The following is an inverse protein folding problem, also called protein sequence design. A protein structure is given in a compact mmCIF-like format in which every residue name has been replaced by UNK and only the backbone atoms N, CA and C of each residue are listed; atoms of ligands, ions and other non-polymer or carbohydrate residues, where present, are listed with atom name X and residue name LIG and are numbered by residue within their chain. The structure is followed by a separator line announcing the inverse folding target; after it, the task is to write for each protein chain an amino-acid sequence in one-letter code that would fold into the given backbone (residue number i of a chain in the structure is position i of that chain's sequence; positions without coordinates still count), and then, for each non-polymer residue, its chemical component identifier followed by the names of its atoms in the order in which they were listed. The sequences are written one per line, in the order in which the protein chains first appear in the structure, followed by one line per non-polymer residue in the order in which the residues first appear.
data_IF_432764272759
#
_entry.id   IF_432764272759
#
_cell.length_a   1.000
_cell.length_b   1.000
_cell.length_c   1.000
_cell.angle_alpha   90.00
_cell.angle_beta   90.00
_cell.angle_gamma   90.00
#
_symmetry.space_group_name_H-M   'P 1'
#
loop_
_entity.id
_entity.type
_entity.pdbx_description
1 polymer ?
#
# COMPACT_ATOMS: atom_id res chain seq x y z
N UNK A 1 40.67 -40.21 -8.98
CA UNK A 1 40.98 -39.27 -9.59
C UNK A 1 39.71 -37.89 -9.59
N UNK A 2 40.41 -36.64 -8.80
CA UNK A 2 39.67 -35.87 -8.22
C UNK A 2 38.95 -35.24 -9.37
N UNK A 3 37.52 -35.06 -9.41
CA UNK A 3 36.69 -34.54 -10.24
C UNK A 3 37.54 -32.78 -11.07
N UNK A 4 37.94 -32.65 -9.81
CA UNK A 4 38.89 -31.17 -10.27
C UNK A 4 40.07 -31.33 -11.23
N UNK A 5 40.74 -32.32 -11.03
CA UNK A 5 41.32 -33.09 -12.60
C UNK A 5 40.85 -32.87 -14.06
N UNK A 6 39.35 -33.40 -14.00
CA UNK A 6 38.74 -33.14 -15.02
C UNK A 6 38.39 -31.98 -15.81
N UNK A 7 38.54 -31.10 -14.84
CA UNK A 7 38.12 -29.42 -15.07
C UNK A 7 38.97 -28.99 -15.54
N UNK A 8 40.13 -28.77 -15.74
CA UNK A 8 41.36 -28.23 -15.83
C UNK A 8 41.46 -28.65 -17.89
N UNK A 9 40.90 -30.07 -18.20
CA UNK A 9 41.14 -30.51 -19.50
C UNK A 9 40.13 -30.08 -20.57
N UNK A 10 38.85 -29.02 -20.47
CA UNK A 10 37.79 -29.21 -21.26
C UNK A 10 37.82 -27.36 -21.57
N UNK A 11 38.70 -26.62 -21.05
CA UNK A 11 38.93 -25.28 -21.89
C UNK A 11 39.14 -24.93 -23.24
N UNK A 12 39.03 -25.99 -23.51
CA UNK A 12 39.10 -25.86 -25.17
C UNK A 12 38.25 -26.69 -26.25
N UNK A 13 37.15 -26.80 -26.64
CA UNK A 13 36.63 -27.13 -27.24
C UNK A 13 35.14 -26.18 -27.23
N UNK A 14 34.67 -25.60 -28.29
CA UNK A 14 33.37 -25.69 -28.92
C UNK A 14 32.94 -26.81 -29.35
N UNK A 15 32.28 -27.84 -28.61
CA UNK A 15 31.79 -29.54 -28.64
C UNK A 15 30.13 -29.40 -28.54
N UNK A 16 29.69 -30.24 -29.49
CA UNK A 16 27.60 -30.37 -28.85
C UNK A 16 27.55 -30.97 -27.51
N UNK A 17 26.50 -30.37 -26.87
CA UNK A 17 25.72 -31.23 -25.72
C UNK A 17 25.91 -32.82 -26.26
N UNK A 18 26.80 -33.75 -24.98
CA UNK A 18 27.01 -35.15 -24.73
C UNK A 18 25.55 -36.07 -25.05
N UNK A 19 25.36 -36.86 -25.65
CA UNK A 19 24.39 -37.91 -25.86
C UNK A 19 23.99 -37.85 -24.30
N UNK A 20 24.66 -38.49 -23.11
CA UNK A 20 24.62 -38.54 -21.91
C UNK A 20 24.36 -36.96 -21.25
N UNK A 21 24.53 -35.84 -22.07
CA UNK A 21 24.28 -34.15 -21.41
C UNK A 21 22.47 -33.95 -21.81
N UNK A 22 22.69 -34.58 -22.68
CA UNK A 22 20.97 -34.76 -23.51
C UNK A 22 20.28 -35.51 -23.18
N UNK A 23 20.50 -36.47 -22.61
CA UNK A 23 20.15 -37.85 -21.68
C UNK A 23 19.27 -36.69 -19.85
N UNK A 24 20.57 -36.39 -20.05
CA UNK A 24 20.29 -35.50 -18.19
C UNK A 24 19.55 -34.40 -18.46
N UNK A 25 19.65 -33.46 -19.61
CA UNK A 25 18.66 -32.38 -19.90
C UNK A 25 17.28 -32.97 -19.77
N UNK A 26 16.79 -34.19 -21.11
CA UNK A 26 15.68 -34.99 -20.72
C UNK A 26 14.93 -35.20 -19.87
N UNK A 27 16.09 -36.22 -18.97
CA UNK A 27 15.38 -36.40 -17.43
C UNK A 27 14.74 -35.10 -16.51
N UNK A 28 15.89 -34.16 -16.57
CA UNK A 28 15.99 -33.11 -15.58
C UNK A 28 14.30 -32.29 -15.99
N UNK A 29 13.97 -32.26 -16.95
CA UNK A 29 12.91 -31.37 -18.01
C UNK A 29 11.91 -32.35 -17.50
N UNK A 30 11.99 -33.55 -17.71
CA UNK A 30 10.99 -34.97 -17.48
C UNK A 30 10.42 -35.07 -16.08
N UNK A 31 11.21 -34.24 -14.91
CA UNK A 31 11.01 -34.40 -13.92
C UNK A 31 11.64 -35.75 -12.94
N UNK A 32 12.21 -36.84 -14.15
CA UNK A 32 12.94 -38.53 -13.76
C UNK A 32 14.09 -38.66 -13.29
N UNK A 33 14.00 -38.44 -11.80
CA UNK A 33 15.08 -38.49 -11.05
C UNK A 33 16.08 -39.81 -10.85
N UNK A 34 15.64 -40.99 -11.59
CA UNK A 34 16.20 -42.25 -11.87
C UNK A 34 17.15 -41.85 -13.16
N UNK A 35 16.51 -41.43 -13.64
CA UNK A 35 17.21 -40.93 -15.02
C UNK A 35 18.60 -40.24 -14.88
N UNK A 36 18.05 -39.04 -14.40
CA UNK A 36 18.92 -38.22 -13.90
C UNK A 36 20.29 -38.65 -13.05
N UNK A 37 19.86 -39.89 -11.82
CA UNK A 37 20.61 -40.38 -11.30
C UNK A 37 21.96 -41.33 -11.98
N UNK A 38 21.08 -42.37 -13.14
CA UNK A 38 21.85 -42.75 -14.05
C UNK A 38 23.03 -42.16 -15.10
N UNK A 39 22.53 -40.69 -15.59
CA UNK A 39 23.24 -40.21 -16.66
C UNK A 39 24.20 -39.07 -15.67
N UNK A 40 24.18 -38.61 -14.43
CA UNK A 40 25.36 -38.17 -13.85
C UNK A 40 26.15 -39.25 -13.50
N UNK A 41 25.83 -40.57 -13.09
CA UNK A 41 26.54 -41.66 -12.81
C UNK A 41 27.23 -41.84 -14.38
N UNK A 42 26.34 -41.80 -15.47
CA UNK A 42 27.45 -41.79 -16.79
C UNK A 42 28.49 -41.07 -16.56
N UNK A 43 28.74 -40.18 -15.99
CA UNK A 43 29.30 -38.95 -16.13
C UNK A 43 28.63 -37.78 -17.22
N UNK A 44 27.58 -37.43 -17.00
CA UNK A 44 26.99 -36.47 -17.97
C UNK A 44 27.37 -35.05 -16.74
N UNK A 45 27.44 -34.12 -17.47
CA UNK A 45 27.66 -32.58 -17.00
C UNK A 45 26.93 -31.88 -16.30
N UNK A 46 27.12 -31.54 -14.66
CA UNK A 46 26.00 -31.14 -13.92
C UNK A 46 25.26 -29.65 -14.14
N UNK A 47 26.27 -29.06 -14.93
CA UNK A 47 25.97 -27.62 -15.48
C UNK A 47 25.66 -27.69 -16.70
N UNK A 48 25.30 -29.20 -17.52
CA UNK A 48 24.72 -28.92 -18.86
C UNK A 48 23.50 -27.95 -19.01
N UNK A 49 23.68 -27.23 -20.42
CA UNK A 49 22.93 -26.15 -20.69
C UNK A 49 22.11 -26.69 -21.37
N UNK A 50 20.80 -26.42 -20.93
CA UNK A 50 19.62 -26.57 -21.89
C UNK A 50 19.44 -25.93 -23.17
N UNK A 51 19.51 -24.11 -22.38
CA UNK A 51 19.26 -23.67 -24.19
C UNK A 51 20.18 -22.20 -23.23
N UNK A 52 20.08 -21.12 -24.17
CA UNK A 52 20.50 -19.75 -24.12
C UNK A 52 19.20 -19.08 -23.34
N UNK A 53 18.03 -19.61 -23.34
CA UNK A 53 16.44 -19.13 -23.25
C UNK A 53 16.11 -20.14 -21.48
N UNK A 54 16.66 -21.14 -21.20
CA UNK A 54 16.00 -22.14 -20.23
C UNK A 54 16.65 -21.93 -19.68
N UNK A 55 18.31 -21.56 -19.80
CA UNK A 55 19.46 -22.10 -18.44
C UNK A 55 20.34 -23.50 -18.17
N UNK A 56 20.68 -23.67 -17.33
CA UNK A 56 21.15 -24.83 -17.00
C UNK A 56 19.94 -25.95 -16.32
N UNK A 57 20.79 -27.48 -16.67
CA UNK A 57 19.15 -28.32 -15.61
C UNK A 57 19.41 -27.81 -14.25
N UNK A 58 20.24 -27.34 -13.26
CA UNK A 58 20.05 -26.80 -12.12
C UNK A 58 18.90 -25.52 -12.75
N UNK A 59 18.82 -24.53 -13.13
CA UNK A 59 18.22 -23.62 -13.03
C UNK A 59 16.58 -24.01 -13.40
N UNK A 60 16.79 -25.08 -14.35
CA UNK A 60 15.27 -25.61 -14.53
C UNK A 60 14.52 -26.67 -13.70
N UNK A 61 15.62 -27.46 -12.72
CA UNK A 61 14.90 -27.69 -11.48
C UNK A 61 14.43 -27.10 -10.71
N UNK A 62 15.27 -26.06 -10.23
CA UNK A 62 15.14 -24.78 -9.45
C UNK A 62 13.92 -24.36 -9.51
N UNK A 63 13.57 -23.68 -11.15
CA UNK A 63 12.14 -23.21 -11.22
C UNK A 63 11.14 -24.01 -11.36
N UNK A 64 11.76 -25.35 -11.47
CA UNK A 64 9.85 -26.66 -11.10
C UNK A 64 9.92 -26.18 -9.66
N UNK A 65 10.69 -26.14 -8.54
CA UNK A 65 10.55 -27.00 -7.57
C UNK A 65 10.65 -28.46 -6.98
N UNK A 66 12.08 -28.25 -8.11
CA UNK A 66 12.07 -30.24 -7.91
C UNK A 66 13.14 -30.46 -7.06
N UNK A 67 13.15 -30.48 -5.17
CA UNK A 67 14.03 -30.51 -4.41
C UNK A 67 14.68 -31.10 -4.43
N UNK A 68 14.54 -32.66 -4.66
CA UNK A 68 15.21 -33.51 -5.21
C UNK A 68 16.25 -33.86 -6.30
N UNK A 69 15.83 -33.19 -6.96
CA UNK A 69 16.64 -33.37 -8.48
C UNK A 69 17.86 -31.86 -8.11
N UNK A 70 17.30 -30.63 -7.46
CA UNK A 70 18.31 -29.98 -6.68
C UNK A 70 19.16 -30.35 -6.26
N UNK A 71 19.07 -31.51 -5.15
CA UNK A 71 19.93 -32.03 -4.00
C UNK A 71 21.10 -33.02 -5.05
N UNK A 72 20.57 -33.45 -5.91
CA UNK A 72 21.04 -34.35 -6.69
C UNK A 72 22.18 -34.11 -7.65
N UNK A 73 22.06 -32.66 -8.32
CA UNK A 73 22.53 -31.90 -8.95
C UNK A 73 23.79 -31.48 -7.97
N UNK A 74 23.48 -30.70 -6.96
CA UNK A 74 24.43 -29.78 -6.47
C UNK A 74 25.15 -31.50 -5.25
N UNK A 75 25.14 -32.51 -5.31
CA UNK A 75 25.64 -33.56 -4.91
C UNK A 75 26.51 -33.65 -5.58
N UNK A 76 26.25 -33.70 -7.12
CA UNK A 76 27.51 -34.06 -8.39
C UNK A 76 28.38 -32.91 -8.61
N UNK A 77 27.96 -31.85 -8.19
CA UNK A 77 28.89 -30.99 -8.04
C UNK A 77 28.62 -29.56 -9.20
N UNK A 78 26.96 -29.68 -9.28
CA UNK A 78 26.87 -28.60 -10.15
C UNK A 78 27.31 -26.79 -9.53
N UNK A 79 27.05 -26.00 -10.37
CA UNK A 79 27.58 -24.47 -9.77
C UNK A 79 26.25 -24.14 -9.72
N UNK A 80 26.22 -23.52 -8.51
CA UNK A 80 24.98 -22.46 -7.45
C UNK A 80 25.20 -21.08 -8.47
N UNK A 81 25.79 -21.40 -9.80
CA UNK A 81 25.75 -20.19 -10.30
C UNK A 81 26.28 -20.78 -11.36
N UNK A 82 25.83 -21.39 -12.38
CA UNK A 82 26.21 -21.60 -13.30
C UNK A 82 26.50 -20.43 -14.79
N UNK A 83 27.84 -20.61 -15.81
CA UNK A 83 27.83 -19.73 -16.50
C UNK A 83 27.27 -19.92 -17.88
N UNK A 84 26.15 -18.60 -17.87
CA UNK A 84 25.34 -19.08 -18.94
C UNK A 84 24.01 -17.58 -19.09
N UNK A 85 24.39 -16.62 -19.53
CA UNK A 85 23.41 -15.51 -19.87
C UNK A 85 23.34 -14.86 -18.58
N UNK A 86 23.46 -13.12 -18.77
CA UNK A 86 23.91 -12.88 -17.64
C UNK A 86 22.47 -12.75 -17.35
N UNK A 87 22.14 -12.76 -15.71
CA UNK A 87 21.50 -12.56 -14.99
C UNK A 87 20.64 -13.28 -14.96
N UNK A 88 20.33 -14.84 -14.55
CA UNK A 88 19.90 -15.79 -14.46
C UNK A 88 20.62 -16.20 -13.23
N UNK A 89 20.23 -17.04 -12.42
CA UNK A 89 20.66 -18.02 -11.56
C UNK A 89 19.67 -18.97 -10.87
N UNK A 90 19.86 -20.12 -10.41
CA UNK A 90 18.98 -21.25 -9.98
C UNK A 90 18.20 -20.15 -8.91
N UNK A 91 18.81 -19.70 -8.19
CA UNK A 91 18.26 -19.38 -6.70
C UNK A 91 17.35 -18.13 -7.13
N UNK A 92 17.93 -17.53 -7.78
CA UNK A 92 16.82 -16.17 -8.48
C UNK A 92 15.41 -16.67 -9.27
N UNK A 93 15.60 -17.39 -9.75
CA UNK A 93 14.86 -18.88 -11.23
C UNK A 93 13.75 -18.96 -9.53
N UNK A 94 13.94 -19.71 -8.55
CA UNK A 94 13.38 -20.14 -7.35
C UNK A 94 12.45 -19.09 -6.47
N UNK A 95 13.09 -18.33 -6.33
CA UNK A 95 12.61 -16.75 -5.76
C UNK A 95 11.46 -16.56 -6.26
N UNK A 96 12.00 -16.17 -7.71
CA UNK A 96 10.94 -15.53 -8.61
C UNK A 96 9.48 -16.47 -8.85
N UNK A 97 10.07 -17.84 -8.89
CA UNK A 97 9.00 -19.02 -8.69
C UNK A 97 8.47 -19.52 -6.99
N UNK A 98 8.32 -18.49 -6.23
CA UNK A 98 8.12 -18.71 -4.86
C UNK A 98 8.33 -20.42 -4.65
N UNK A 99 9.61 -21.27 -4.80
CA UNK A 99 10.00 -22.12 -3.72
C UNK A 99 10.95 -22.14 -2.61
N UNK A 100 10.19 -22.07 -1.36
CA UNK A 100 10.99 -21.86 -0.73
C UNK A 100 12.02 -22.78 0.24
N UNK A 101 11.76 -24.12 -0.14
CA UNK A 101 12.56 -25.15 0.19
C UNK A 101 13.78 -25.56 -0.74
N UNK A 102 13.77 -25.06 -2.00
CA UNK A 102 14.83 -24.79 -3.13
C UNK A 102 15.60 -23.60 -2.70
N UNK A 103 14.95 -22.70 -2.41
CA UNK A 103 15.48 -21.46 -1.55
C UNK A 103 16.79 -22.00 -0.27
N UNK A 104 16.05 -22.44 0.44
CA UNK A 104 16.68 -22.98 1.56
C UNK A 104 18.11 -24.04 0.85
N UNK A 105 17.63 -24.99 0.51
CA UNK A 105 19.10 -25.70 -0.16
C UNK A 105 19.95 -24.85 -1.23
N UNK A 106 19.70 -24.03 -1.87
CA UNK A 106 20.42 -23.22 -2.62
C UNK A 106 21.39 -22.45 -1.68
N UNK A 107 20.67 -21.99 -0.73
CA UNK A 107 20.94 -20.81 0.42
C UNK A 107 22.23 -21.77 1.50
N UNK A 108 22.02 -22.84 1.50
CA UNK A 108 22.85 -23.99 2.13
C UNK A 108 23.83 -24.11 1.46
N UNK A 109 24.14 -24.04 0.32
CA UNK A 109 25.25 -24.57 -0.56
C UNK A 109 26.02 -22.61 -0.85
N UNK A 110 25.31 -21.80 0.18
CA UNK A 110 26.45 -20.44 -0.65
C UNK A 110 25.85 -19.88 -2.02
N UNK A 111 25.11 -20.26 -2.17
CA UNK A 111 24.42 -19.52 -3.59
C UNK A 111 24.09 -18.24 -3.32
N UNK A 112 23.93 -17.49 -1.76
CA UNK A 112 23.52 -16.33 -1.84
C UNK A 112 24.46 -14.92 -2.56
N UNK A 113 25.40 -15.22 -1.55
CA UNK A 113 27.06 -14.71 -1.88
C UNK A 113 27.29 -14.75 -3.06
N UNK A 114 27.16 -15.45 -4.12
CA UNK A 114 27.60 -16.13 -5.57
C UNK A 114 26.69 -15.13 -6.55
N UNK A 115 25.98 -14.47 -6.21
CA UNK A 115 25.18 -13.97 -7.13
C UNK A 115 25.86 -12.99 -7.90
N UNK A 116 25.01 -12.82 -9.05
CA UNK A 116 26.07 -11.58 -10.05
C UNK A 116 25.52 -10.37 -9.86
N UNK A 117 26.81 -9.46 -9.37
CA UNK A 117 26.87 -8.49 -9.47
C UNK A 117 26.09 -7.42 -10.54
N UNK A 118 25.43 -6.55 -9.82
CA UNK A 118 24.97 -5.23 -10.86
C UNK A 118 23.51 -5.39 -11.13
N UNK A 119 22.59 -6.49 -10.73
CA UNK A 119 20.99 -6.61 -10.68
C UNK A 119 20.73 -6.89 -9.14
N UNK A 120 19.44 -5.85 -9.19
CA UNK A 120 18.82 -6.09 -7.47
C UNK A 120 18.80 -7.03 -6.73
N UNK A 121 18.69 -7.02 -5.38
CA UNK A 121 19.28 -8.49 -4.45
C UNK A 121 17.99 -9.81 -4.98
N UNK A 122 17.92 -10.74 -5.02
CA UNK A 122 17.04 -12.18 -4.86
C UNK A 122 16.46 -11.77 -3.69
N UNK A 123 16.29 -11.01 -2.22
CA UNK A 123 15.38 -10.18 -1.75
C UNK A 123 14.83 -9.29 -2.21
N UNK A 124 15.30 -8.22 -2.75
CA UNK A 124 14.05 -7.72 -3.63
C UNK A 124 13.00 -8.07 -4.51
N UNK A 125 13.50 -9.07 -5.17
CA UNK A 125 12.46 -9.91 -6.01
C UNK A 125 11.70 -10.41 -5.02
N UNK A 126 11.52 -10.86 -4.32
CA UNK A 126 11.01 -11.41 -3.31
C UNK A 126 9.86 -10.69 -2.81
N UNK A 127 10.50 -9.81 -2.16
CA UNK A 127 9.29 -8.48 -2.06
C UNK A 127 8.46 -8.14 -2.83
N UNK A 128 9.26 -8.16 -3.83
CA UNK A 128 8.08 -7.73 -4.97
C UNK A 128 6.83 -8.55 -5.17
N UNK A 129 7.10 -9.82 -5.10
CA UNK A 129 6.05 -10.55 -5.46
C UNK A 129 4.95 -11.00 -4.46
N UNK A 130 5.12 -10.29 -3.47
CA UNK A 130 4.21 -10.27 -1.77
C UNK A 130 3.11 -9.42 -2.26
N UNK A 131 3.26 -8.71 -3.13
CA UNK A 131 2.34 -7.35 -3.63
C UNK A 131 0.97 -7.90 -3.38
N UNK A 132 -0.46 -7.03 -3.16
CA UNK A 132 -1.70 -7.20 -3.23
C UNK A 132 -2.17 -8.41 -2.68
N UNK A 133 -1.63 -9.87 -2.95
CA UNK A 133 -1.87 -11.02 -1.97
C UNK A 133 -0.86 -12.31 -2.51
N UNK A 134 0.05 -12.34 -1.13
CA UNK A 134 0.82 -12.84 -1.23
C UNK A 134 0.32 -14.39 -1.53
N UNK A 135 0.67 -15.35 -2.38
CA UNK A 135 0.65 -16.79 -1.71
C UNK A 135 1.52 -17.43 -0.50
N UNK A 136 1.20 -17.87 0.30
CA UNK A 136 2.14 -18.40 1.26
C UNK A 136 3.50 -18.73 1.05
N UNK A 137 3.40 -19.43 -0.01
CA UNK A 137 4.64 -19.42 -0.76
C UNK A 137 6.06 -18.35 -0.80
N UNK A 138 5.29 -17.24 -1.41
CA UNK A 138 5.86 -16.09 -1.23
C UNK A 138 6.68 -15.34 0.09
N UNK A 139 5.55 -15.41 0.74
CA UNK A 139 5.78 -15.32 2.44
C UNK A 139 6.80 -16.03 2.76
N UNK A 140 7.12 -17.40 2.72
CA UNK A 140 7.40 -18.70 3.00
C UNK A 140 9.10 -18.28 2.25
N UNK A 141 9.25 -18.01 1.18
CA UNK A 141 10.01 -17.64 0.41
C UNK A 141 11.34 -16.14 0.55
N UNK A 142 10.63 -15.48 1.53
CA UNK A 142 11.19 -14.10 2.05
C UNK A 142 11.62 -14.77 3.41
N UNK A 143 10.92 -15.14 3.96
CA UNK A 143 11.12 -15.75 5.42
C UNK A 143 12.45 -17.03 5.37
N UNK A 144 12.54 -17.70 4.26
CA UNK A 144 13.78 -18.67 3.99
C UNK A 144 15.42 -18.00 3.39
N UNK A 145 15.27 -16.50 2.72
CA UNK A 145 16.00 -15.97 2.33
C UNK A 145 16.62 -14.99 4.02
N UNK A 146 15.49 -14.15 4.40
CA UNK A 146 15.86 -14.10 5.57
C UNK A 146 16.68 -14.41 7.12
N UNK A 147 16.34 -16.30 7.00
CA UNK A 147 16.33 -16.94 7.80
C UNK A 147 18.14 -17.39 7.30
N UNK A 148 18.65 -17.28 5.76
CA UNK A 148 19.93 -17.70 5.25
C UNK A 148 21.07 -16.47 5.05
N UNK A 149 20.18 -15.06 6.11
CA UNK A 149 21.12 -14.14 5.89
C UNK A 149 21.26 -13.40 4.87
N UNK A 150 20.07 -13.21 4.00
CA UNK A 150 20.14 -12.61 2.82
C UNK A 150 19.89 -11.15 2.52
N UNK A 151 21.20 -10.14 2.87
CA UNK A 151 21.00 -8.34 2.85
C UNK A 151 20.37 -7.98 1.37
N UNK A 152 20.38 -6.71 1.18
CA UNK A 152 19.71 -5.69 0.63
C UNK A 152 21.13 -5.84 -0.50
N UNK A 153 20.74 -5.39 -1.68
CA UNK A 153 21.83 -5.03 -2.66
C UNK A 153 22.57 -3.81 -2.20
N UNK A 154 24.07 -3.30 -3.25
CA UNK A 154 24.07 -1.92 -3.22
C UNK A 154 23.11 -0.90 -3.38
N UNK A 155 22.52 -1.06 -4.56
CA UNK A 155 21.76 -0.14 -5.06
C UNK A 155 19.85 -0.50 -4.26
N UNK A 156 20.08 -1.45 -3.77
CA UNK A 156 18.55 -1.48 -3.10
C UNK A 156 18.18 -0.60 -1.92
N UNK A 157 17.24 0.12 -1.81
CA UNK A 157 16.88 0.70 -0.76
C UNK A 157 16.58 -0.39 0.84
N UNK A 158 16.62 0.30 1.49
CA UNK A 158 16.55 -0.51 3.22
C UNK A 158 15.22 -1.28 3.21
N UNK A 159 14.79 -2.48 3.81
CA UNK A 159 14.36 -3.55 3.70
C UNK A 159 13.16 -3.16 3.45
N UNK A 160 12.65 -2.53 4.64
CA UNK A 160 11.53 -2.33 4.98
C UNK A 160 10.85 -0.60 4.07
N UNK A 161 11.58 0.00 3.93
CA UNK A 161 11.25 1.30 3.03
C UNK A 161 11.19 0.20 0.90
N UNK A 162 12.19 -0.89 0.59
CA UNK A 162 11.90 -1.14 0.22
C UNK A 162 10.46 -1.80 0.23
N UNK A 163 9.65 -2.93 1.18
CA UNK A 163 8.41 -3.88 1.14
C UNK A 163 7.42 -2.34 1.01
N UNK A 164 7.46 -1.22 2.07
CA UNK A 164 6.41 -0.68 1.68
C UNK A 164 6.18 0.22 0.32
N UNK A 165 7.27 0.31 -0.35
CA UNK A 165 7.31 0.93 -2.16
C UNK A 165 6.98 -0.39 -3.20
N UNK A 166 6.85 -1.75 -2.48
CA UNK A 166 6.19 -2.67 -3.29
C UNK A 166 4.94 -3.13 -2.75
N UNK A 167 4.52 -2.24 -2.09
CA UNK A 167 2.95 -2.44 -1.45
C UNK A 167 2.77 -3.44 -0.71
N UNK A 168 3.83 -4.25 -0.16
CA UNK A 168 4.47 -5.35 0.90
C UNK A 168 2.74 -5.49 1.44
N UNK A 169 2.60 -7.05 2.32
CA UNK A 169 1.23 -7.13 2.90
C UNK A 169 1.79 -6.49 4.24
N UNK A 170 1.24 -6.13 5.50
CA UNK A 170 1.22 -6.19 6.65
C UNK A 170 2.22 -7.21 7.18
N UNK A 171 1.80 -8.40 6.97
CA UNK A 171 2.40 -9.66 7.81
C UNK A 171 4.39 -9.52 7.36
N UNK A 172 4.36 -9.48 6.11
CA UNK A 172 5.45 -8.98 5.53
C UNK A 172 6.53 -7.60 6.36
N UNK A 173 6.32 -7.04 6.46
CA UNK A 173 6.69 -6.39 6.67
C UNK A 173 6.97 -6.42 9.07
N UNK A 174 5.86 -7.34 8.93
CA UNK A 174 6.06 -7.79 10.75
C UNK A 174 7.21 -8.82 10.53
N UNK A 175 7.36 -8.87 9.59
CA UNK A 175 8.33 -10.78 9.27
C UNK A 175 9.81 -9.89 9.46
N UNK A 176 10.01 -8.80 8.06
CA UNK A 176 11.19 -7.80 8.09
C UNK A 176 11.64 -7.20 9.89
N UNK A 177 10.71 -6.70 10.31
CA UNK A 177 11.06 -6.17 11.81
C UNK A 177 11.36 -7.22 12.65
N UNK A 178 10.57 -8.17 12.86
CA UNK A 178 11.06 -9.78 14.10
C UNK A 178 12.05 -10.03 13.51
N UNK A 179 12.69 -9.73 12.38
CA UNK A 179 14.59 -10.30 11.72
C UNK A 179 15.13 -8.91 11.39
N UNK A 180 15.03 -8.43 12.72
CA UNK A 180 15.71 -7.16 13.16
C UNK A 180 16.06 -6.33 12.13
N UNK A 181 14.76 -5.73 10.93
CA UNK A 181 15.21 -4.56 10.21
C UNK A 181 14.57 -3.51 10.64
N UNK A 182 15.29 -2.41 10.64
CA UNK A 182 15.45 -1.11 11.54
C UNK A 182 13.91 -0.85 11.31
N UNK A 183 12.84 -0.36 12.38
CA UNK A 183 11.86 0.68 11.95
C UNK A 183 11.92 1.99 11.64
N UNK A 184 12.78 2.60 11.65
CA UNK A 184 13.27 3.82 11.26
C UNK A 184 14.31 3.87 10.39
N UNK A 185 14.22 3.25 9.43
CA UNK A 185 14.99 3.29 7.84
C UNK A 185 14.61 4.24 7.14
N UNK A 186 15.48 4.94 6.87
CA UNK A 186 15.56 6.14 5.66
C UNK A 186 15.73 5.55 4.20
N UNK A 187 14.90 5.97 3.11
CA UNK A 187 15.33 5.97 1.86
C UNK A 187 16.31 6.68 1.37
N UNK A 188 16.55 6.10 -0.06
CA UNK A 188 18.28 7.15 -0.40
C UNK A 188 17.90 8.17 -0.50
N UNK A 189 16.74 9.22 -0.98
CA UNK A 189 16.96 10.61 -0.09
C UNK A 189 16.59 10.87 1.45
N UNK A 190 17.00 10.64 2.14
CA UNK A 190 16.43 10.45 3.08
C UNK A 190 15.00 10.84 3.81
N UNK A 191 14.57 10.74 3.45
CA UNK A 191 12.81 10.31 4.04
C UNK A 191 12.42 8.95 4.04
N UNK A 192 12.13 8.95 5.91
CA UNK A 192 11.65 8.12 6.93
C UNK A 192 11.07 6.89 6.16
N UNK A 193 10.84 6.12 6.85
CA UNK A 193 10.23 4.78 6.20
C UNK A 193 8.42 5.12 6.16
N UNK A 194 7.81 5.74 7.64
CA UNK A 194 6.84 5.91 8.03
C UNK A 194 6.37 7.19 6.52
N UNK A 195 7.45 8.19 6.56
CA UNK A 195 6.92 9.22 5.79
C UNK A 195 6.64 9.08 4.12
N UNK A 196 7.06 7.07 3.87
CA UNK A 196 6.86 6.86 2.35
C UNK A 196 5.77 5.99 2.65
N UNK A 197 5.63 5.59 3.49
CA UNK A 197 4.08 4.89 3.27
C UNK A 197 3.01 5.65 3.67
N UNK A 198 2.77 6.83 4.49
CA UNK A 198 2.19 8.34 4.44
C UNK A 198 2.04 8.58 2.63
N UNK A 199 3.09 8.51 1.78
CA UNK A 199 3.10 9.33 1.00
C UNK A 199 2.47 8.31 0.25
N UNK A 200 2.16 7.04 0.44
CA UNK A 200 1.45 6.13 -0.42
C UNK A 200 -0.15 5.71 -0.15
N UNK A 201 -0.44 6.53 1.22
CA UNK A 201 -1.99 6.31 2.01
C UNK A 201 -1.89 4.88 2.33
N UNK A 202 -0.71 4.24 2.52
CA UNK A 202 -0.66 2.59 3.28
C UNK A 202 -1.06 2.57 4.47
N UNK A 203 -2.19 2.94 4.92
CA UNK A 203 -2.59 3.07 6.20
C UNK A 203 -2.41 1.26 6.91
N UNK A 204 -2.01 0.00 6.82
CA UNK A 204 -1.68 -0.67 6.91
C UNK A 204 -0.49 -1.06 7.26
N UNK A 205 0.41 -0.51 6.25
CA UNK A 205 2.27 -0.44 6.64
C UNK A 205 2.03 0.64 7.77
N UNK A 206 1.32 1.43 7.74
CA UNK A 206 1.60 2.83 9.26
C UNK A 206 1.18 1.97 10.20
N UNK A 207 0.15 1.41 10.56
CA UNK A 207 -0.58 0.41 11.43
C UNK A 207 0.85 -0.59 12.19
N UNK A 208 1.28 -0.92 11.20
CA UNK A 208 2.31 -1.91 11.74
C UNK A 208 3.59 -1.13 12.08
N UNK A 209 4.17 -0.01 11.74
CA UNK A 209 5.57 0.88 11.91
C UNK A 209 5.39 1.26 13.15
N UNK A 210 3.71 1.68 13.13
CA UNK A 210 3.55 2.71 14.77
C UNK A 210 3.61 1.89 15.49
N UNK A 211 2.97 0.08 15.20
CA UNK A 211 2.76 -0.49 16.57
C UNK A 211 4.17 -1.08 17.09
N UNK A 212 5.58 -0.72 15.83
CA UNK A 212 6.90 -1.44 16.03
C UNK A 212 7.60 -0.36 17.03
N UNK A 213 7.00 0.41 16.68
CA UNK A 213 7.78 1.67 17.73
C UNK A 213 8.56 2.83 16.76
N UNK A 214 7.99 3.07 15.53
CA UNK A 214 8.60 4.26 14.99
C UNK A 214 8.25 5.28 15.09
N UNK A 215 9.62 6.50 14.86
CA UNK A 215 9.41 7.83 15.68
C UNK A 215 8.47 8.53 14.23
N UNK A 216 7.27 8.50 15.39
CA UNK A 216 6.19 9.08 14.30
C UNK A 216 6.07 10.51 13.70
N UNK A 217 7.59 10.97 14.22
CA UNK A 217 7.36 12.46 13.66
C UNK A 217 8.58 12.88 12.95
N UNK A 218 8.95 11.55 12.82
CA UNK A 218 10.47 11.46 11.83
C UNK A 218 10.15 12.54 10.54
N UNK A 219 11.27 13.24 10.28
CA UNK A 219 11.35 14.68 9.46
C UNK A 219 12.35 14.11 7.93
N UNK A 220 11.61 13.97 7.18
CA UNK A 220 12.56 14.11 5.86
C UNK A 220 13.01 15.49 5.40
N UNK A 221 13.97 15.43 4.29
CA UNK A 221 14.69 16.23 3.95
C UNK A 221 14.09 17.65 3.84
N UNK A 222 12.75 17.67 3.81
CA UNK A 222 12.10 18.97 3.56
C UNK A 222 11.82 19.35 4.97
N UNK A 223 12.03 18.59 5.88
CA UNK A 223 10.75 18.78 7.20
C UNK A 223 10.10 18.67 7.42
N UNK A 224 9.49 17.14 6.82
CA UNK A 224 8.31 17.19 6.55
C UNK A 224 7.42 15.69 7.57
N UNK A 225 6.49 15.79 8.27
CA UNK A 225 6.42 14.71 8.83
C UNK A 225 5.52 13.68 7.55
N UNK A 226 5.30 12.23 8.83
CA UNK A 226 4.57 11.44 7.73
C UNK A 226 2.92 12.16 7.78
N UNK A 227 2.49 12.60 8.65
CA UNK A 227 1.13 13.26 8.81
C UNK A 227 0.89 14.15 7.53
N UNK A 228 1.98 15.23 7.56
CA UNK A 228 2.12 16.21 6.25
C UNK A 228 1.80 15.69 5.17
N UNK A 229 2.60 14.29 4.61
CA UNK A 229 2.39 13.41 3.25
C UNK A 229 0.81 12.98 3.04
N UNK A 230 0.81 12.63 4.56
CA UNK A 230 -1.02 11.81 3.89
C UNK A 230 -1.74 12.86 3.89
N UNK A 231 -1.80 14.22 4.24
CA UNK A 231 -2.92 15.20 4.38
C UNK A 231 -2.42 15.86 2.63
N UNK A 232 -0.96 15.86 2.61
CA UNK A 232 -1.04 16.52 1.29
C UNK A 232 -1.95 15.89 -0.22
N UNK A 233 -1.91 14.92 -0.10
CA UNK A 233 -2.25 13.83 -0.39
C UNK A 233 -3.61 13.24 -0.27
N UNK A 234 -4.49 13.74 0.39
CA UNK A 234 -5.54 13.09 1.09
C UNK A 234 -5.58 12.02 1.31
N UNK A 235 -4.72 10.83 1.63
CA UNK A 235 -5.10 9.96 2.53
C UNK A 235 -5.72 9.91 3.72
N UNK A 236 -6.70 10.11 4.25
CA UNK A 236 -7.75 9.99 5.34
C UNK A 236 -6.95 9.46 6.03
N UNK A 237 -7.07 7.68 6.13
CA UNK A 237 -6.92 6.67 6.74
C UNK A 237 -5.57 6.64 7.66
N UNK A 238 -4.62 7.05 6.91
CA UNK A 238 -3.22 7.24 6.77
C UNK A 238 -3.12 7.92 7.94
N UNK A 239 -3.94 9.49 7.75
CA UNK A 239 -3.67 10.46 8.66
C UNK A 239 -4.41 10.27 9.97
N UNK A 240 -5.09 9.37 10.24
CA UNK A 240 -6.05 8.65 10.93
C UNK A 240 -5.24 8.12 11.96
N UNK A 241 -4.20 7.06 11.28
CA UNK A 241 -3.34 6.06 12.04
C UNK A 241 -2.51 6.97 12.38
N UNK A 242 -2.06 7.82 11.79
CA UNK A 242 -0.63 8.81 12.11
C UNK A 242 -1.11 9.50 13.56
N UNK A 243 -2.48 10.24 13.73
CA UNK A 243 -2.97 10.74 14.47
C UNK A 243 -3.16 9.89 15.58
N UNK A 244 -3.86 8.87 15.56
CA UNK A 244 -4.43 8.18 16.79
C UNK A 244 -2.98 7.87 17.07
N UNK A 245 -2.06 7.70 16.95
CA UNK A 245 -0.20 7.02 17.23
C UNK A 245 0.06 8.06 17.94
N UNK A 246 -0.42 9.57 17.54
CA UNK A 246 -0.09 10.50 18.40
C UNK A 246 0.75 11.73 17.87
N UNK A 247 0.92 11.56 16.62
CA UNK A 247 1.50 12.58 15.67
C UNK A 247 1.20 13.76 16.05
N UNK A 248 2.58 15.09 15.99
CA UNK A 248 2.28 16.21 16.26
C UNK A 248 1.58 16.86 14.91
N UNK A 249 0.48 17.42 15.01
CA UNK A 249 -0.07 18.07 14.30
C UNK A 249 -0.02 19.75 13.78
N UNK A 250 0.85 20.04 14.91
CA UNK A 250 1.53 21.12 14.94
C UNK A 250 2.88 21.36 14.03
N UNK A 251 3.42 20.45 13.81
CA UNK A 251 4.49 20.22 13.40
C UNK A 251 4.70 21.09 12.07
N UNK A 252 5.81 21.28 11.54
CA UNK A 252 6.33 22.27 10.66
C UNK A 252 7.13 22.16 9.86
N UNK A 253 7.07 22.18 8.17
CA UNK A 253 7.54 21.77 7.30
C UNK A 253 8.65 22.98 7.68
N UNK A 254 9.76 22.85 6.67
CA UNK A 254 10.89 23.96 6.38
C UNK A 254 10.35 25.06 6.18
N UNK A 255 9.08 24.97 5.45
CA UNK A 255 8.28 26.30 4.90
C UNK A 255 7.84 26.85 5.36
N UNK A 256 7.46 26.34 6.97
CA UNK A 256 6.60 27.06 8.20
C UNK A 256 4.87 26.35 8.11
N UNK A 257 4.84 25.36 7.16
CA UNK A 257 3.60 24.59 6.68
C UNK A 257 3.16 23.37 7.64
N UNK A 258 2.11 23.55 8.38
CA UNK A 258 1.12 22.24 8.80
C UNK A 258 1.02 21.55 8.20
N UNK A 259 0.46 20.27 8.42
CA UNK A 259 -0.47 19.40 7.52
C UNK A 259 -1.83 19.92 6.90
N UNK A 260 -1.95 21.05 8.06
CA UNK A 260 -3.60 21.47 7.65
C UNK A 260 -3.30 22.60 6.27
N UNK A 261 -2.00 23.38 6.26
CA UNK A 261 -1.68 24.27 5.67
C UNK A 261 -1.34 23.84 4.17
N UNK A 262 -0.93 22.35 3.79
CA UNK A 262 -0.82 21.62 2.57
C UNK A 262 -1.71 20.80 2.14
N UNK A 263 -2.75 20.89 3.09
CA UNK A 263 -4.38 20.27 2.38
C UNK A 263 -4.73 21.10 1.43
N UNK A 264 -4.99 20.60 0.00
CA UNK A 264 -6.18 21.31 -0.76
C UNK A 264 -7.45 21.09 -0.59
N UNK A 265 -8.39 21.80 -1.21
CA UNK A 265 -9.43 22.31 -1.42
C UNK A 265 -10.43 21.29 -0.26
N UNK A 266 -11.07 20.15 -0.48
CA UNK A 266 -11.84 19.71 0.41
C UNK A 266 -10.92 18.69 1.70
N UNK A 267 -10.45 18.51 0.93
CA UNK A 267 -9.01 17.75 1.93
C UNK A 267 -9.14 18.50 3.03
N UNK A 268 -8.29 19.79 2.78
CA UNK A 268 -8.46 20.77 3.93
C UNK A 268 -9.32 20.99 5.15
N UNK A 269 -10.69 20.69 4.47
CA UNK A 269 -11.65 21.00 5.25
C UNK A 269 -12.04 19.68 6.01
N UNK A 270 -11.75 18.43 5.73
CA UNK A 270 -11.73 17.43 6.43
C UNK A 270 -10.61 16.74 7.29
N UNK A 271 -9.49 17.41 6.80
CA UNK A 271 -8.43 17.20 7.63
C UNK A 271 -8.43 18.25 9.10
N UNK A 272 -9.11 19.59 9.14
CA UNK A 272 -9.48 20.29 9.94
C UNK A 272 -10.41 20.01 10.71
N UNK A 273 -11.41 19.08 10.18
CA UNK A 273 -12.77 18.52 11.00
C UNK A 273 -11.95 17.34 11.99
N UNK A 274 -11.21 16.37 11.19
CA UNK A 274 -10.29 14.98 12.35
C UNK A 274 -9.76 15.70 13.21
N UNK A 275 -8.91 16.86 13.19
CA UNK A 275 -8.16 17.44 13.94
C UNK A 275 -8.53 17.94 14.91
N UNK A 276 -9.81 18.74 14.26
CA UNK A 276 -10.89 19.01 15.60
C UNK A 276 -11.42 18.43 16.52
N UNK A 277 -12.27 17.66 16.20
CA UNK A 277 -13.15 16.35 16.86
C UNK A 277 -12.08 15.61 17.96
N UNK A 278 -11.03 15.15 17.75
CA UNK A 278 -10.55 14.33 18.91
C UNK A 278 -9.12 14.28 19.40
N UNK A 279 -8.81 15.56 19.46
CA UNK A 279 -7.45 15.52 20.70
C UNK A 279 -7.65 17.29 21.36
N UNK A 280 -7.03 16.96 22.36
CA UNK A 280 -6.64 18.03 23.56
C UNK A 280 -5.00 18.83 22.67
N UNK A 281 -5.12 19.80 22.93
CA UNK A 281 -4.21 20.93 22.43
C UNK A 281 -4.60 21.18 21.08
N UNK A 282 -5.18 20.87 20.14
CA UNK A 282 -5.71 21.64 18.78
C UNK A 282 -6.67 22.82 18.70
N UNK A 283 -6.91 23.45 19.42
CA UNK A 283 -7.67 24.50 20.02
C UNK A 283 -7.51 25.94 19.10
N UNK A 284 -6.62 25.63 18.24
CA UNK A 284 -5.93 26.93 16.94
C UNK A 284 -6.59 26.47 16.22
N UNK A 285 -6.81 24.74 15.26
CA UNK A 285 -7.11 25.01 14.18
C UNK A 285 -8.88 24.89 13.91
N UNK A 286 -8.76 26.18 13.12
CA UNK A 286 -10.50 26.73 12.42
C UNK A 286 -11.02 25.71 11.19
N UNK A 287 -12.03 25.15 12.16
CA UNK A 287 -12.70 23.66 11.67
C UNK A 287 -14.12 24.85 11.32
N UNK A 288 -14.17 24.33 10.03
CA UNK A 288 -15.35 24.83 8.83
C UNK A 288 -16.54 24.00 8.28
N UNK A 289 -16.58 23.14 8.93
CA UNK A 289 -17.33 21.60 8.74
C UNK A 289 -18.46 21.16 9.63
N UNK A 290 -19.53 20.85 8.86
CA UNK A 290 -21.01 20.27 9.34
C UNK A 290 -21.13 18.88 9.57
N UNK A 291 -20.64 18.48 10.45
CA UNK A 291 -20.94 16.85 11.05
C UNK A 291 -22.81 16.64 11.34
N UNK A 292 -22.85 15.40 10.37
CA UNK A 292 -23.91 14.69 11.35
C UNK A 292 -23.94 13.36 12.24
N UNK A 293 -24.02 13.54 13.80
CA UNK A 293 -24.13 12.66 14.30
C UNK A 293 -25.65 11.72 14.40
N UNK A 294 -25.70 10.58 14.37
CA UNK A 294 -27.24 10.22 14.50
C UNK A 294 -27.45 10.13 16.07
N UNK A 295 -28.23 10.29 16.41
CA UNK A 295 -28.88 10.37 17.54
C UNK A 295 -30.09 9.67 18.11
N UNK A 296 -30.20 8.96 19.39
CA UNK A 296 -31.34 8.40 19.30
C UNK A 296 -32.49 8.71 18.94
N UNK A 297 -33.20 9.44 18.68
CA UNK A 297 -34.88 10.81 18.18
C UNK A 297 -34.48 11.53 16.67
N UNK A 298 -33.61 11.17 16.52
CA UNK A 298 -33.55 11.63 15.27
C UNK A 298 -31.68 11.94 14.72
N UNK A 299 -31.27 13.47 14.10
CA UNK A 299 -30.29 13.58 13.24
C UNK A 299 -29.59 14.71 14.13
N UNK A 300 -28.28 14.88 14.72
CA UNK A 300 -27.72 16.22 14.93
C UNK A 300 -26.68 16.37 14.09
N UNK A 301 -27.14 18.04 13.49
CA UNK A 301 -26.04 18.67 12.70
C UNK A 301 -24.88 19.40 13.46
N UNK A 302 -24.01 19.72 13.52
CA UNK A 302 -22.76 20.15 14.35
C UNK A 302 -22.03 20.52 13.21
N UNK A 303 -21.68 22.06 13.06
CA UNK A 303 -20.48 22.68 12.52
C UNK A 303 -20.44 23.99 12.25
N UNK A 304 -19.43 24.58 11.38
CA UNK A 304 -19.45 26.10 11.33
C UNK A 304 -20.82 26.86 10.54
N UNK A 305 -21.45 27.86 11.42
CA UNK A 305 -22.73 28.45 10.92
C UNK A 305 -22.82 28.83 9.83
N UNK A 306 -21.67 29.18 8.77
CA UNK A 306 -21.20 29.70 7.20
C UNK A 306 -22.04 28.36 6.62
N UNK A 307 -21.38 27.12 7.04
CA UNK A 307 -21.81 25.71 6.58
C UNK A 307 -23.39 25.25 6.57
N UNK A 308 -24.02 25.64 7.87
CA UNK A 308 -25.53 25.53 8.01
C UNK A 308 -26.16 26.41 7.19
N UNK A 309 -25.65 27.52 6.86
CA UNK A 309 -26.50 28.61 5.90
C UNK A 309 -26.12 27.84 4.43
N UNK A 310 -25.22 27.49 4.19
CA UNK A 310 -24.94 27.03 2.94
C UNK A 310 -26.30 25.83 2.62
N UNK A 311 -26.02 24.97 3.56
CA UNK A 311 -27.19 23.72 3.52
C UNK A 311 -29.00 24.58 3.24
N UNK A 312 -28.91 25.41 3.77
CA UNK A 312 -30.56 26.21 3.92
C UNK A 312 -30.33 27.07 2.68
N UNK A 313 -29.29 27.26 1.63
CA UNK A 313 -29.25 28.26 0.54
C UNK A 313 -29.91 26.76 -0.70
N UNK A 314 -29.00 25.81 -0.55
CA UNK A 314 -29.08 24.85 -1.31
C UNK A 314 -30.30 24.13 -1.46
N UNK A 315 -31.19 23.96 -0.43
CA UNK A 315 -32.56 23.56 -0.03
C UNK A 315 -33.26 24.43 -0.63
N UNK A 316 -33.06 25.87 -0.53
CA UNK A 316 -34.06 27.02 -1.28
C UNK A 316 -33.96 26.99 -2.47
N UNK A 317 -32.03 26.44 -3.10
CA UNK A 317 -32.51 26.79 -4.65
C UNK A 317 -32.79 25.58 -5.34
N UNK A 318 -33.15 24.64 -4.69
CA UNK A 318 -33.49 23.10 -5.18
C UNK A 318 -35.46 23.76 -5.29
N UNK A 319 -35.90 24.06 -4.37
CA UNK A 319 -37.45 24.28 -3.87
C UNK A 319 -37.47 25.30 -5.53
N UNK A 320 -36.95 26.13 -5.34
CA UNK A 320 -36.88 26.97 -6.48
C UNK A 320 -37.32 26.57 -7.97
N UNK A 321 -36.03 25.94 -7.99
CA UNK A 321 -35.83 24.92 -9.36
C UNK A 321 -37.20 24.16 -10.00
N UNK A 322 -37.64 23.32 -8.87
CA UNK A 322 -38.71 22.85 -9.36
C UNK A 322 -40.32 22.98 -8.79
N UNK A 323 -40.22 23.79 -8.00
CA UNK A 323 -41.28 24.62 -7.56
C UNK A 323 -42.00 23.67 -6.65
N UNK A 324 -43.30 23.45 -5.85
CA UNK A 324 -43.91 23.24 -4.66
C UNK A 324 -43.83 21.49 -5.21
N UNK A 325 -44.87 21.18 -6.44
CA UNK A 325 -45.32 20.40 -6.95
C UNK A 325 -44.08 19.40 -7.57
N UNK A 326 -43.39 20.29 -8.27
CA UNK A 326 -42.04 18.95 -8.83
C UNK A 326 -41.05 18.85 -7.66
N UNK A 327 -41.10 19.79 -6.50
CA UNK A 327 -40.14 19.17 -5.55
C UNK A 327 -41.07 18.11 -5.14
N UNK A 328 -41.95 17.92 -4.85
CA UNK A 328 -43.05 16.17 -4.21
C UNK A 328 -43.14 15.39 -4.86
N UNK A 329 -43.18 15.89 -6.15
CA UNK A 329 -43.32 14.38 -7.11
C UNK A 329 -41.52 13.75 -7.89
N UNK A 330 -40.59 14.44 -6.89
CA UNK A 330 -39.65 13.79 -7.39
C UNK A 330 -38.71 13.43 -5.97
N UNK A 331 -38.46 14.32 -5.06
CA UNK A 331 -38.37 13.59 -3.91
C UNK A 331 -39.03 12.59 -2.77
N UNK A 332 -40.60 12.75 -2.95
CA UNK A 332 -41.47 12.37 -2.15
C UNK A 332 -41.84 13.14 -0.74
N UNK A 333 -41.90 14.04 -0.71
CA UNK A 333 -41.54 15.20 0.86
C UNK A 333 -41.73 16.68 0.18
N UNK A 334 -43.00 16.74 1.44
CA UNK A 334 -43.68 18.13 1.47
C UNK A 334 -42.71 19.30 1.19
N UNK A 335 -42.84 20.20 0.48
CA UNK A 335 -41.76 21.18 0.14
C UNK A 335 -41.91 22.16 1.25
N UNK A 336 -43.22 22.29 2.25
CA UNK A 336 -43.50 22.81 3.56
C UNK A 336 -42.13 22.61 4.19
N UNK A 337 -41.97 21.24 4.85
CA UNK A 337 -40.98 20.70 5.41
C UNK A 337 -39.38 20.63 4.69
N UNK A 338 -39.13 20.92 3.77
CA UNK A 338 -38.23 22.27 3.19
C UNK A 338 -37.79 23.00 3.72
N UNK A 339 -38.53 23.93 3.51
CA UNK A 339 -39.06 25.51 3.78
C UNK A 339 -38.43 25.75 5.31
N UNK A 340 -39.40 24.89 5.91
CA UNK A 340 -38.85 25.03 7.41
C UNK A 340 -37.65 24.50 7.69
N UNK A 341 -36.55 23.69 7.27
CA UNK A 341 -36.01 23.03 7.34
C UNK A 341 -35.01 23.94 7.32
N UNK A 342 -34.98 24.30 6.24
CA UNK A 342 -33.93 25.69 5.53
C UNK A 342 -33.86 26.96 6.89
N UNK A 343 -34.89 27.01 7.06
CA UNK A 343 -35.04 28.33 7.99
C UNK A 343 -34.63 28.12 9.96
N UNK A 344 -34.73 26.61 9.93
CA UNK A 344 -34.24 26.25 11.11
C UNK A 344 -32.77 26.13 11.32
N UNK A 345 -32.34 25.87 9.99
CA UNK A 345 -30.67 25.67 9.46
C UNK A 345 -29.95 26.81 9.74
N UNK A 346 -30.75 28.94 9.93
CA UNK A 346 -30.51 29.93 9.86
C UNK A 346 -30.00 30.45 11.30
N UNK A 347 -31.61 29.82 11.78
CA UNK A 347 -31.57 30.31 13.21
C UNK A 347 -31.79 29.96 14.34
N UNK A 348 -31.89 28.60 13.85
CA UNK A 348 -31.65 27.66 15.68
C UNK A 348 -30.52 26.94 15.76
N UNK A 349 -29.90 26.77 14.90
CA UNK A 349 -27.85 26.05 15.55
C UNK A 349 -27.80 26.97 16.96
N UNK A 350 -27.65 26.34 17.71
CA UNK A 350 -26.60 26.48 19.03
C UNK A 350 -25.54 26.76 19.09
N UNK A 351 -24.40 27.71 19.92
CA UNK A 351 -22.99 27.77 19.61
C UNK A 351 -22.80 26.91 20.60
N UNK A 352 -21.66 25.60 20.57
CA UNK A 352 -20.88 24.98 21.85
C UNK A 352 -20.31 25.74 22.76
N UNK A 353 -19.84 25.20 24.12
CA UNK A 353 -19.33 26.22 24.93
C UNK A 353 -17.69 26.68 24.44
N UNK A 354 -17.37 26.29 23.58
CA UNK A 354 -15.96 27.41 22.76
C UNK A 354 -16.74 27.99 21.54
N UNK A 355 -18.37 28.18 21.22
CA UNK A 355 -18.27 29.16 19.91
C UNK A 355 -17.43 28.82 18.79
N UNK A 356 -17.30 27.55 18.83
CA UNK A 356 -16.18 27.14 17.49
C UNK A 356 -17.74 26.37 16.66
N UNK A 357 -19.02 25.49 17.35
CA UNK A 357 -19.41 25.14 16.48
C UNK A 357 -20.71 25.52 16.73
N UNK A 358 -22.20 25.46 16.01
CA UNK A 358 -23.19 25.53 16.19
C UNK A 358 -23.75 24.04 15.75
N UNK A 359 -24.91 23.69 16.79
CA UNK A 359 -25.42 22.64 16.64
C UNK A 359 -26.87 22.69 16.50
N UNK A 360 -28.24 21.90 15.82
CA UNK A 360 -28.69 21.81 15.31
C UNK A 360 -29.54 20.48 15.55
N UNK A 361 -30.28 19.76 16.00
CA UNK A 361 -31.05 18.42 16.18
C UNK A 361 -32.06 18.44 15.32
N UNK A 362 -31.97 17.93 14.25
CA UNK A 362 -33.10 17.35 12.80
C UNK A 362 -33.76 16.25 13.33
N UNK A 363 -35.03 16.14 12.62
CA UNK A 363 -35.99 14.59 12.45
C UNK A 363 -35.16 14.00 11.03
N UNK A 364 -35.60 12.96 11.02
CA UNK A 364 -35.34 11.81 10.29
C UNK A 364 -36.00 12.48 8.62
N UNK A 365 -36.79 13.16 8.87
CA UNK A 365 -37.09 13.80 7.65
C UNK A 365 -36.78 14.58 7.13
N UNK A 366 -36.41 15.52 8.19
CA UNK A 366 -35.86 16.95 7.70
C UNK A 366 -34.50 16.81 7.04
N UNK A 367 -33.59 15.76 8.16
CA UNK A 367 -32.56 15.24 7.51
C UNK A 367 -32.50 14.69 5.55
N UNK A 368 -33.68 13.82 5.50
CA UNK A 368 -33.45 13.55 4.36
C UNK A 368 -34.05 14.03 3.26
N UNK A 369 -34.21 15.27 3.63
CA UNK A 369 -34.94 16.66 2.67
C UNK A 369 -33.09 17.34 2.23
N UNK A 370 -32.75 17.20 3.12
CA UNK A 370 -31.28 18.15 3.12
C UNK A 370 -30.85 17.09 2.04
N UNK A 371 -31.00 15.74 2.31
CA UNK A 371 -29.95 14.65 1.53
C UNK A 371 -30.39 14.87 -0.23
N UNK A 372 -31.93 14.82 -0.44
CA UNK A 372 -32.65 15.06 -1.46
C UNK A 372 -32.10 16.32 -2.20
N UNK A 373 -32.78 17.29 -1.55
CA UNK A 373 -31.59 18.57 -1.93
C UNK A 373 -30.38 19.10 -2.77
N UNK A 374 -29.77 17.72 -2.14
CA UNK A 374 -28.37 17.70 -2.52
C UNK A 374 -27.93 16.68 -3.88
N UNK A 375 -28.51 15.51 -3.77
CA UNK A 375 -29.34 14.85 -4.78
C UNK A 375 -29.36 15.95 -6.30
N UNK A 376 -30.63 16.46 -5.89
CA UNK A 376 -30.99 17.19 -6.77
C UNK A 376 -29.63 18.17 -7.73
N UNK A 377 -29.38 19.19 -7.04
CA UNK A 377 -28.16 20.03 -7.32
C UNK A 377 -27.37 19.42 -7.97
N UNK A 378 -26.66 17.72 -7.40
CA UNK A 378 -25.35 17.27 -8.14
C UNK A 378 -26.20 16.98 -9.29
N UNK A 379 -26.95 16.52 -9.33
CA UNK A 379 -27.88 15.15 -10.65
C UNK A 379 -28.42 15.76 -11.64
N UNK A 380 -29.37 16.54 -10.74
CA UNK A 380 -30.68 17.08 -11.48
C UNK A 380 -31.08 18.26 -12.24
N UNK A 381 -30.36 19.38 -11.36
CA UNK A 381 -30.44 20.85 -11.71
C UNK A 381 -29.78 21.47 -13.08
N UNK A 382 -29.87 21.93 -13.88
CA UNK A 382 -29.39 22.73 -14.83
C UNK A 382 -28.87 24.16 -14.32
N UNK A 383 -29.33 24.41 -13.20
CA UNK A 383 -29.62 25.91 -12.76
C UNK A 383 -27.73 25.97 -12.29
N UNK A 384 -27.84 27.60 -12.04
CA UNK A 384 -26.69 28.28 -10.86
C UNK A 384 -26.55 27.68 -9.67
N UNK A 385 -25.72 27.40 -9.24
CA UNK A 385 -25.48 27.03 -7.66
C UNK A 385 -25.21 28.11 -6.37
N UNK A 386 -25.75 27.88 -5.50
CA UNK A 386 -25.08 29.04 -4.60
C UNK A 386 -23.57 29.57 -4.46
N UNK A 387 -23.47 30.94 -4.60
CA UNK A 387 -21.81 31.56 -4.61
C UNK A 387 -21.37 31.29 -4.25
N UNK A 388 -20.27 30.66 -4.79
CA UNK A 388 -18.92 30.65 -4.36
C UNK A 388 -18.73 28.42 -4.24
N UNK A 389 -19.78 27.54 -4.75
CA UNK A 389 -20.05 26.50 -4.67
C UNK A 389 -20.41 25.45 -6.24
N UNK A 390 -19.50 24.66 -5.95
CA UNK A 390 -19.27 23.32 -6.94
C UNK A 390 -19.95 22.40 -7.29
N UNK A 391 -20.13 21.27 -8.30
CA UNK A 391 -21.29 20.29 -8.20
C UNK A 391 -20.02 19.52 -7.52
N UNK A 392 -18.80 19.40 -8.09
CA UNK A 392 -17.94 18.06 -7.51
C UNK A 392 -17.76 18.57 -5.63
N UNK A 393 -17.96 19.84 -4.75
CA UNK A 393 -18.27 20.03 -3.48
C UNK A 393 -19.78 19.39 -3.07
N UNK A 394 -20.69 19.59 -3.69
CA UNK A 394 -22.05 19.22 -3.38
C UNK A 394 -21.77 17.59 -3.61
N UNK A 395 -21.42 17.09 -4.60
CA UNK A 395 -20.81 15.35 -4.77
C UNK A 395 -20.47 14.71 -3.49
N UNK A 396 -19.28 15.27 -3.36
CA UNK A 396 -18.11 15.22 -2.06
C UNK A 396 -19.06 15.15 -0.97
N UNK A 397 -19.88 16.10 -0.97
CA UNK A 397 -20.55 16.03 0.88
C UNK A 397 -21.71 15.04 0.92
N UNK A 398 -22.47 14.53 -0.37
CA UNK A 398 -23.35 13.38 -0.60
C UNK A 398 -23.15 11.83 -0.04
N UNK A 399 -21.31 12.31 -0.76
CA UNK A 399 -20.70 10.98 -0.85
C UNK A 399 -20.42 10.70 0.76
N UNK A 400 -20.32 12.02 1.61
CA UNK A 400 -19.85 11.91 2.83
C UNK A 400 -20.90 11.53 4.20
N UNK A 401 -22.18 12.13 3.46
CA UNK A 401 -23.77 12.01 4.04
C UNK A 401 -23.75 10.60 3.98
N UNK A 402 -23.62 10.13 3.21
CA UNK A 402 -24.14 8.10 2.47
C UNK A 402 -23.17 7.68 3.35
N UNK A 403 -21.83 8.15 3.27
CA UNK A 403 -21.39 7.18 4.47
C UNK A 403 -20.98 7.03 5.72
N UNK A 404 -21.63 8.75 6.18
CA UNK A 404 -21.86 8.19 7.82
C UNK A 404 -23.23 7.81 8.15
N UNK A 405 -24.28 7.44 6.96
CA UNK A 405 -25.41 7.05 7.23
C UNK A 405 -25.63 5.49 7.39
N UNK A 406 -24.22 4.72 6.81
CA UNK A 406 -24.00 3.51 6.14
C UNK A 406 -24.85 2.70 5.27
#
# INVERSE_FOLDING_TARGET
MSFVAARQRGEQTGAGMTDLDQALAEAVQAGDLAAAERALAGGADPDTLLSVFTGSVLEQAAGAGRTDLVSLLLDAGAATTPPGVRGRSPLRTAVVRSHPEVVRLLAARGAIGQEPTGRRSVLADALSLTSARPAPAAVATVRALLEAGAVPGPDDDPLLVQAVMCAAPPAVLRLLIEHGADVDQRRSDAAPVIAVAARRGDHAALDVLVQAGADIDARDAQGRTALMHAVERGAYEAATVLLTAGADAAAVDGDGATAVRLAQGWHRQRMQFTLGEDRAGLDRVPVVRTTIRLTSTGVRLAGDPRLLRLLAEVIDVALADLGEDGWEAHTGRQASTATAFATRLRDEPVADEHGSWHRLDATVAEFATARSSLVELVHGSTRTLPAGVTRVQLGDLLADLDRQLG
#
